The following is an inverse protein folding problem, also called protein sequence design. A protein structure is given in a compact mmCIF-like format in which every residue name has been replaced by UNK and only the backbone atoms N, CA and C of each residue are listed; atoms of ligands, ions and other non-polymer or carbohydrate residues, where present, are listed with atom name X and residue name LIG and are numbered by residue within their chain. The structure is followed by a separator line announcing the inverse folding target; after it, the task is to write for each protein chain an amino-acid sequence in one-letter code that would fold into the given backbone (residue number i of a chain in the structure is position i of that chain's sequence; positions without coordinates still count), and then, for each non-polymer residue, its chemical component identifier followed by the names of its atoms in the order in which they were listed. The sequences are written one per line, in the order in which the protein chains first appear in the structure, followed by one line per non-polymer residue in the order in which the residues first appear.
data_IF_125765376905
#
_entry.id   IF_125765376905
#
_cell.length_a   1.000
_cell.length_b   1.000
_cell.length_c   1.000
_cell.angle_alpha   90.00
_cell.angle_beta   90.00
_cell.angle_gamma   90.00
#
_symmetry.space_group_name_H-M   'P 1'
#
loop_
_entity.id
_entity.type
_entity.pdbx_description
1 polymer ?
#
# COMPACT_ATOMS: atom_id res chain seq x y z
N UNK A 1 -6.17 59.14 16.40
CA UNK A 1 -6.09 57.32 16.25
C UNK A 1 -7.43 57.30 16.68
N UNK A 2 -8.48 57.06 15.60
CA UNK A 2 -10.01 56.63 15.89
C UNK A 2 -10.23 55.31 16.16
N UNK A 3 -10.70 55.35 17.61
CA UNK A 3 -11.10 53.66 17.86
C UNK A 3 -12.74 53.77 16.51
N UNK A 4 -13.23 52.38 16.61
CA UNK A 4 -14.29 52.29 16.38
C UNK A 4 -14.41 50.86 16.84
N UNK A 5 -15.64 50.43 17.72
CA UNK A 5 -16.11 48.60 18.07
C UNK A 5 -17.13 48.96 16.99
N UNK A 6 -16.63 47.12 16.70
CA UNK A 6 -18.27 46.76 16.12
C UNK A 6 -18.34 45.15 17.29
N UNK A 7 -20.00 45.54 17.68
CA UNK A 7 -20.56 44.63 18.04
C UNK A 7 -20.78 43.34 17.42
N UNK A 8 -20.53 41.94 17.75
CA UNK A 8 -21.22 40.73 17.09
C UNK A 8 -22.47 40.55 17.27
N UNK A 9 -23.42 40.21 16.31
CA UNK A 9 -24.77 40.07 16.67
C UNK A 9 -24.56 38.50 16.29
N UNK A 10 -25.10 37.83 17.13
CA UNK A 10 -25.52 36.53 17.29
C UNK A 10 -26.82 36.29 16.70
N UNK A 11 -27.37 35.35 15.80
CA UNK A 11 -28.55 35.05 15.27
C UNK A 11 -28.72 33.11 15.39
N UNK A 12 -29.40 33.02 16.14
CA UNK A 12 -29.99 31.49 16.59
C UNK A 12 -30.94 31.10 15.58
N UNK A 13 -30.84 30.38 14.98
CA UNK A 13 -32.21 29.50 13.76
C UNK A 13 -32.32 28.29 14.64
N UNK A 14 -33.53 28.78 14.96
CA UNK A 14 -34.82 27.98 15.26
C UNK A 14 -35.71 27.02 13.83
N UNK A 15 -35.45 25.82 14.26
CA UNK A 15 -35.86 24.60 13.24
C UNK A 15 -36.80 23.78 14.17
N UNK A 16 -37.95 24.10 13.35
CA UNK A 16 -39.87 23.52 14.09
C UNK A 16 -39.99 22.05 13.46
N UNK A 17 -40.10 21.19 14.34
CA UNK A 17 -40.49 19.88 13.61
C UNK A 17 -42.32 19.78 13.18
N UNK A 18 -42.34 19.42 12.32
CA UNK A 18 -43.95 19.11 11.76
C UNK A 18 -44.02 17.21 11.71
N UNK A 19 -45.03 17.25 12.94
CA UNK A 19 -45.64 15.61 12.85
C UNK A 19 -46.70 15.40 11.30
N UNK A 20 -47.15 14.82 11.07
CA UNK A 20 -47.74 14.12 9.93
C UNK A 20 -48.26 12.46 10.53
N UNK A 21 -49.65 12.81 11.45
CA UNK A 21 -50.06 11.28 11.60
C UNK A 21 -51.12 10.77 10.32
N UNK A 22 -51.45 9.85 10.31
CA UNK A 22 -52.64 9.04 9.74
C UNK A 22 -53.69 9.17 8.63
N UNK A 23 -54.09 7.85 7.13
CA UNK A 23 -54.61 7.01 7.43
C UNK A 23 -54.72 6.22 6.37
N UNK A 24 -54.72 4.98 7.23
CA UNK A 24 -55.17 3.56 6.44
C UNK A 24 -56.26 3.56 5.32
N UNK A 25 -56.42 2.61 4.62
CA UNK A 25 -57.52 1.65 4.35
C UNK A 25 -57.17 0.99 3.20
N UNK A 26 -57.07 -0.69 3.23
CA UNK A 26 -58.06 -1.24 3.39
C UNK A 26 -58.62 -2.26 2.62
N UNK A 27 -58.09 -2.83 2.06
CA UNK A 27 -58.62 -4.04 1.13
C UNK A 27 -57.66 -5.31 1.16
N UNK A 28 -58.28 -6.67 1.68
CA UNK A 28 -58.17 -7.76 1.83
C UNK A 28 -58.65 -8.73 0.43
N UNK A 29 -57.67 -9.68 0.43
CA UNK A 29 -58.18 -11.05 -0.19
C UNK A 29 -57.41 -12.27 -0.24
N UNK A 30 -58.27 -13.09 0.30
CA UNK A 30 -57.52 -14.39 0.56
C UNK A 30 -56.82 -15.45 -0.85
N UNK A 31 -56.01 -16.30 0.01
CA UNK A 31 -56.37 -17.31 0.23
C UNK A 31 -54.76 -18.43 0.67
N UNK A 32 -55.13 -19.30 1.71
CA UNK A 32 -55.11 -20.77 2.22
C UNK A 32 -53.39 -21.26 2.31
N UNK A 33 -52.68 -21.70 3.48
CA UNK A 33 -52.04 -22.82 3.48
C UNK A 33 -52.74 -24.19 3.30
N UNK A 34 -51.99 -25.21 2.79
CA UNK A 34 -51.53 -26.62 3.99
C UNK A 34 -50.23 -26.88 4.13
N UNK A 35 -50.38 -27.50 5.31
CA UNK A 35 -49.80 -28.67 5.96
C UNK A 35 -48.30 -29.16 5.19
N UNK A 36 -47.68 -29.46 5.98
CA UNK A 36 -46.81 -30.69 6.18
C UNK A 36 -46.69 -32.30 5.56
N UNK A 37 -45.73 -32.33 5.06
CA UNK A 37 -45.30 -33.87 4.48
C UNK A 37 -43.87 -34.18 4.57
N UNK A 38 -43.18 -35.52 5.59
CA UNK A 38 -42.14 -36.21 5.55
C UNK A 38 -41.65 -36.99 4.26
N UNK A 39 -40.85 -36.58 3.68
CA UNK A 39 -40.35 -37.39 2.78
C UNK A 39 -38.67 -37.73 2.72
N UNK A 40 -37.58 -38.43 3.69
CA UNK A 40 -37.03 -39.42 3.06
C UNK A 40 -35.43 -39.26 2.46
N UNK A 41 -34.42 -39.25 3.01
CA UNK A 41 -33.50 -39.76 2.11
C UNK A 41 -33.12 -40.64 0.94
N UNK A 42 -32.50 -40.31 -0.02
CA UNK A 42 -31.41 -41.17 -0.87
C UNK A 42 -30.81 -41.05 -1.73
N UNK A 43 -29.77 -41.43 -1.52
CA UNK A 43 -28.37 -41.86 -2.37
C UNK A 43 -28.27 -41.85 -3.73
N UNK A 44 -27.69 -40.71 -4.96
CA UNK A 44 -27.67 -41.21 -5.95
C UNK A 44 -26.43 -41.96 -5.91
N UNK A 45 -26.14 -42.75 -6.81
CA UNK A 45 -25.01 -44.14 -7.04
C UNK A 45 -25.06 -43.57 -8.89
N UNK A 46 -23.88 -43.44 -9.02
CA UNK A 46 -23.27 -43.32 -10.52
C UNK A 46 -23.17 -44.84 -11.41
N UNK A 47 -23.67 -44.84 -12.57
CA UNK A 47 -23.85 -45.87 -12.64
C UNK A 47 -22.79 -45.80 -14.00
N UNK A 48 -22.19 -46.60 -14.29
CA UNK A 48 -20.45 -46.72 -15.20
C UNK A 48 -20.94 -47.74 -16.66
N UNK A 49 -20.92 -47.41 -17.48
CA UNK A 49 -20.61 -47.96 -19.28
C UNK A 49 -19.33 -47.65 -19.56
N UNK A 50 -18.89 -49.37 -19.41
CA UNK A 50 -18.00 -49.58 -20.44
C UNK A 50 -18.38 -49.89 -22.00
N UNK A 51 -17.28 -48.93 -23.04
CA UNK A 51 -16.42 -50.18 -24.07
C UNK A 51 -16.65 -49.46 -24.92
N UNK A 52 -15.53 -49.40 -26.26
CA UNK A 52 -14.31 -50.91 -26.20
C UNK A 52 -13.14 -49.61 -26.80
N UNK A 53 -12.38 -51.08 -27.27
CA UNK A 53 -10.42 -50.03 -28.01
C UNK A 53 -10.53 -49.88 -29.46
N UNK A 54 -9.42 -49.20 -29.93
CA UNK A 54 -8.99 -48.93 -30.93
C UNK A 54 -7.08 -48.45 -30.91
N UNK A 55 -6.56 -48.60 -30.55
CA UNK A 55 -5.15 -48.73 -30.91
C UNK A 55 -4.31 -48.01 -32.05
N UNK A 56 -3.57 -46.80 -32.43
CA UNK A 56 -2.40 -47.17 -32.95
C UNK A 56 -1.56 -46.26 -32.60
N UNK A 57 -0.26 -46.71 -31.88
CA UNK A 57 0.86 -46.37 -31.40
C UNK A 57 2.00 -45.03 -32.52
N UNK A 58 2.57 -44.07 -31.23
CA UNK A 58 4.00 -44.03 -31.49
C UNK A 58 4.46 -43.44 -29.94
N UNK A 59 5.93 -43.93 -29.65
CA UNK A 59 6.18 -43.85 -28.71
C UNK A 59 7.01 -42.55 -28.14
N UNK A 60 6.94 -42.55 -26.79
CA UNK A 60 8.11 -41.39 -25.94
C UNK A 60 8.32 -40.52 -25.16
N UNK A 61 8.38 -40.70 -24.02
CA UNK A 61 8.35 -39.57 -22.91
C UNK A 61 7.82 -39.43 -22.22
N UNK A 62 8.34 -39.94 -20.65
CA UNK A 62 7.64 -39.93 -19.45
C UNK A 62 7.55 -38.43 -18.86
N UNK A 63 6.14 -38.61 -18.41
CA UNK A 63 5.91 -36.88 -17.67
C UNK A 63 6.76 -37.26 -15.93
N UNK A 64 7.76 -35.96 -15.84
CA UNK A 64 8.01 -35.79 -14.35
C UNK A 64 6.90 -35.62 -13.23
N UNK A 65 6.57 -36.21 -12.46
CA UNK A 65 5.60 -35.98 -10.84
C UNK A 65 6.01 -34.31 -11.35
N UNK A 66 4.57 -33.57 -11.09
CA UNK A 66 4.25 -32.58 -10.64
C UNK A 66 4.15 -32.77 -9.17
N UNK A 67 5.13 -31.80 -8.21
CA UNK A 67 4.74 -31.85 -7.00
C UNK A 67 3.92 -30.90 -6.63
N UNK A 68 2.93 -31.41 -5.59
CA UNK A 68 1.79 -30.95 -5.15
C UNK A 68 2.41 -29.97 -4.27
N UNK A 69 1.70 -28.16 -4.47
CA UNK A 69 2.07 -27.50 -3.93
C UNK A 69 1.16 -27.51 -2.16
N UNK A 70 1.76 -27.23 -1.02
CA UNK A 70 0.64 -27.52 -0.04
C UNK A 70 0.01 -26.83 0.23
N UNK A 71 -1.22 -27.00 0.34
CA UNK A 71 -2.41 -26.93 0.92
C UNK A 71 -1.91 -25.72 2.48
N UNK A 72 -2.30 -24.56 2.16
CA UNK A 72 -2.50 -24.09 4.18
C UNK A 72 -3.22 -24.44 4.76
N UNK A 73 -2.68 -25.26 5.80
CA UNK A 73 -3.09 -25.72 6.64
C UNK A 73 -4.36 -24.49 7.62
N UNK A 74 -5.54 -24.74 7.88
CA UNK A 74 -6.38 -23.90 8.81
C UNK A 74 -6.05 -24.20 10.13
N UNK A 75 -6.34 -23.07 10.42
CA UNK A 75 -5.74 -22.13 11.69
C UNK A 75 -7.10 -23.34 12.86
N UNK A 76 -5.74 -23.69 13.94
CA UNK A 76 -6.69 -24.15 15.13
C UNK A 76 -7.81 -23.50 15.75
N UNK A 77 -8.25 -23.53 16.86
CA UNK A 77 -9.39 -22.53 17.91
C UNK A 77 -8.08 -22.15 18.97
N UNK A 78 -6.99 -22.68 19.06
CA UNK A 78 -6.18 -22.27 19.83
C UNK A 78 -5.25 -21.05 19.32
N UNK A 79 -5.07 -21.51 18.10
CA UNK A 79 -4.03 -20.53 17.24
C UNK A 79 -4.50 -19.27 17.29
N UNK A 80 -6.57 -19.23 17.09
CA UNK A 80 -7.42 -18.13 17.26
C UNK A 80 -7.06 -17.21 18.22
N UNK A 81 -7.18 -17.77 19.52
CA UNK A 81 -6.85 -17.19 20.66
C UNK A 81 -6.07 -16.46 20.53
N UNK A 82 -4.64 -17.17 20.45
CA UNK A 82 -3.61 -16.37 20.61
C UNK A 82 -3.21 -15.30 20.10
N UNK A 83 -3.89 -15.46 18.85
CA UNK A 83 -4.02 -14.11 17.94
C UNK A 83 -5.39 -13.20 18.66
N UNK A 84 -5.88 -13.57 19.49
CA UNK A 84 -6.41 -12.74 19.86
C UNK A 84 -6.18 -11.52 21.40
N UNK A 85 -5.20 -12.24 21.53
CA UNK A 85 -4.30 -10.78 22.69
C UNK A 85 -3.52 -10.37 21.84
N UNK A 86 -3.36 -9.12 21.64
CA UNK A 86 -2.04 -7.98 21.22
C UNK A 86 -0.69 -8.06 21.60
N UNK A 87 0.03 -8.66 20.45
CA UNK A 87 1.45 -8.60 21.03
C UNK A 87 2.05 -7.59 21.23
N UNK A 88 1.44 -6.06 20.82
CA UNK A 88 1.80 -4.65 21.59
C UNK A 88 0.54 -4.13 22.22
N UNK A 89 0.21 -3.27 22.81
CA UNK A 89 -0.73 -2.28 23.09
C UNK A 89 -0.74 -1.03 22.81
N UNK A 90 -2.05 -1.03 21.56
CA UNK A 90 -2.03 0.52 20.84
C UNK A 90 -2.02 1.65 21.77
N UNK A 91 -0.91 2.58 21.30
CA UNK A 91 -0.32 3.98 22.32
C UNK A 91 -1.74 5.07 21.91
N UNK A 92 -1.69 5.68 23.20
CA UNK A 92 -2.65 6.54 23.01
C UNK A 92 -2.06 7.74 22.20
N UNK A 93 -2.54 8.44 20.75
CA UNK A 93 -1.97 8.76 19.97
C UNK A 93 -2.09 10.94 21.19
N UNK A 94 -3.01 10.96 21.98
CA UNK A 94 -2.80 12.09 22.72
C UNK A 94 -1.81 11.72 23.91
N UNK A 95 -0.94 10.37 23.99
CA UNK A 95 0.06 10.87 25.25
C UNK A 95 1.34 10.39 24.52
N UNK A 96 1.56 10.46 23.13
CA UNK A 96 2.83 11.32 22.29
C UNK A 96 3.01 12.65 22.14
N UNK A 97 4.42 13.03 22.76
CA UNK A 97 4.90 14.68 22.47
C UNK A 97 4.31 15.27 21.12
N UNK A 98 4.54 14.19 20.02
CA UNK A 98 3.70 14.57 18.31
C UNK A 98 2.55 13.52 18.28
N UNK A 99 1.62 14.12 17.70
CA UNK A 99 0.36 13.01 16.92
C UNK A 99 0.93 12.46 16.01
N UNK A 100 1.31 11.28 15.72
CA UNK A 100 2.13 10.26 14.62
C UNK A 100 0.74 9.34 14.97
N UNK A 101 0.83 8.65 13.52
CA UNK A 101 0.21 7.53 13.08
C UNK A 101 0.21 6.42 12.92
N UNK A 102 0.57 5.37 13.17
CA UNK A 102 1.55 4.10 12.89
C UNK A 102 1.43 3.14 13.08
N UNK A 103 1.61 2.12 11.79
CA UNK A 103 0.93 1.12 11.24
C UNK A 103 1.53 0.02 10.66
N UNK A 104 1.12 -0.59 9.98
CA UNK A 104 1.75 -1.07 8.76
C UNK A 104 0.56 -1.87 7.83
N UNK A 105 1.02 -2.34 6.70
CA UNK A 105 0.32 -2.68 5.95
C UNK A 105 -0.09 -4.27 6.02
N UNK A 106 -1.07 -4.44 6.76
CA UNK A 106 -1.65 -5.53 7.06
C UNK A 106 -2.15 -6.58 6.24
N UNK A 107 -2.89 -8.06 6.56
CA UNK A 107 -3.16 -8.91 6.15
C UNK A 107 -5.20 -8.44 6.01
N UNK A 108 -5.61 -8.32 4.76
CA UNK A 108 -7.08 -8.59 4.71
C UNK A 108 -7.33 -10.30 4.47
N UNK A 109 -7.10 -11.20 4.72
CA UNK A 109 -7.22 -12.39 4.20
C UNK A 109 -8.47 -13.08 5.56
N UNK A 110 -9.17 -13.72 4.16
CA UNK A 110 -10.13 -14.13 4.72
C UNK A 110 -11.45 -13.37 4.88
N UNK A 111 -11.03 -11.82 4.84
CA UNK A 111 -12.18 -10.56 5.02
C UNK A 111 -11.56 -9.22 5.56
N UNK A 112 -11.83 -8.59 4.29
CA UNK A 112 -11.59 -7.03 4.96
C UNK A 112 -11.96 -6.33 6.35
N UNK A 113 -12.61 -6.89 7.18
CA UNK A 113 -12.87 -6.62 8.59
C UNK A 113 -11.25 -7.59 9.50
N UNK A 114 -10.74 -8.59 8.38
CA UNK A 114 -9.69 -8.68 9.52
C UNK A 114 -8.80 -8.15 9.36
N UNK A 115 -8.36 -7.17 8.79
CA UNK A 115 -7.37 -5.84 8.52
C UNK A 115 -7.52 -5.01 9.96
N UNK A 116 -8.82 -5.20 10.85
CA UNK A 116 -8.97 -4.21 12.04
C UNK A 116 -8.15 -4.67 12.89
N UNK A 117 -8.53 -5.97 12.89
CA UNK A 117 -7.91 -7.19 14.00
C UNK A 117 -6.54 -7.16 13.81
N UNK A 118 -5.80 -7.47 13.44
CA UNK A 118 -4.92 -7.60 12.45
C UNK A 118 -3.90 -6.27 13.20
N UNK A 119 -4.14 -5.14 12.79
CA UNK A 119 -3.92 -3.72 12.94
C UNK A 119 -3.57 -3.54 14.42
N UNK A 120 -4.96 -4.00 15.35
CA UNK A 120 -4.90 -3.88 16.83
C UNK A 120 -4.41 -4.58 17.64
N UNK A 121 -3.73 -5.73 16.95
CA UNK A 121 -3.29 -7.32 17.17
C UNK A 121 -1.47 -6.69 17.58
N UNK A 122 -0.87 -5.87 16.30
CA UNK A 122 0.15 -4.94 16.24
C UNK A 122 0.54 -3.71 17.34
N UNK A 123 -0.73 -3.28 17.80
CA UNK A 123 -0.57 -2.06 18.15
C UNK A 123 -0.73 -0.60 17.32
N UNK A 124 -1.29 -0.70 16.36
CA UNK A 124 -1.34 0.42 15.21
C UNK A 124 -2.61 1.42 15.65
N UNK A 125 -2.43 2.51 15.36
CA UNK A 125 -2.90 3.75 14.62
C UNK A 125 -3.61 4.04 13.57
N UNK A 126 -2.70 3.85 12.41
CA UNK A 126 -3.41 3.62 11.37
C UNK A 126 -2.89 1.97 10.43
N UNK A 127 -3.08 2.22 9.06
CA UNK A 127 -3.06 0.80 8.61
C UNK A 127 -2.74 0.64 6.79
N UNK A 128 -2.65 -0.10 6.35
CA UNK A 128 -2.40 -0.65 4.88
C UNK A 128 -3.49 -1.75 5.02
N UNK A 129 -4.22 -1.71 3.57
CA UNK A 129 -4.27 -2.94 3.19
C UNK A 129 -4.58 -3.33 1.73
N UNK A 130 -4.25 -4.40 1.34
CA UNK A 130 -5.34 -4.53 -0.14
C UNK A 130 -6.75 -5.19 0.03
N UNK A 131 -7.19 -4.24 -0.86
CA UNK A 131 -9.06 -4.29 -0.95
C UNK A 131 -9.29 -5.70 -1.20
N UNK A 132 -8.39 -6.09 -2.38
CA UNK A 132 -9.01 -7.28 -3.12
C UNK A 132 -7.25 -8.35 -3.47
N UNK A 133 -7.63 -9.49 -4.25
CA UNK A 133 -6.18 -9.47 -4.91
C UNK A 133 -5.86 -9.19 -5.68
N UNK A 134 -3.78 -8.44 -5.34
CA UNK A 134 -3.57 -8.22 -6.16
C UNK A 134 -3.07 -8.73 -7.37
N UNK A 135 -3.35 -10.12 -7.18
CA UNK A 135 -2.76 -11.21 -8.48
C UNK A 135 -3.69 -11.49 -10.00
N UNK A 136 -4.90 -10.71 -9.57
CA UNK A 136 -6.29 -11.22 -10.32
C UNK A 136 -6.61 -9.45 -10.74
N UNK A 137 -7.02 -9.37 -12.37
CA UNK A 137 -8.12 -8.34 -12.53
C UNK A 137 -9.45 -7.95 -11.88
N UNK A 138 -9.96 -9.54 -12.00
CA UNK A 138 -11.40 -9.58 -11.23
C UNK A 138 -11.74 -10.17 -9.89
N UNK A 139 -12.15 -9.40 -9.00
CA UNK A 139 -12.35 -10.15 -7.91
C UNK A 139 -13.88 -9.74 -7.40
N UNK A 140 -14.02 -11.45 -6.65
CA UNK A 140 -15.56 -10.69 -6.14
C UNK A 140 -16.37 -9.72 -5.52
N UNK A 141 -17.11 -9.09 -5.40
CA UNK A 141 -17.36 -8.33 -4.35
C UNK A 141 -17.14 -8.55 -2.89
N UNK A 142 -16.84 -7.37 -2.07
CA UNK A 142 -17.01 -7.27 -0.74
C UNK A 142 -18.39 -8.35 0.23
N UNK A 143 -18.81 -9.09 0.51
CA UNK A 143 -19.81 -9.77 1.12
C UNK A 143 -20.37 -9.00 2.57
N UNK A 144 -21.32 -8.70 2.00
CA UNK A 144 -22.43 -7.45 2.98
C UNK A 144 -21.34 -7.71 4.63
N UNK A 145 -21.68 -8.89 4.95
CA UNK A 145 -21.34 -9.27 6.32
C UNK A 145 -19.87 -8.50 6.93
N UNK A 146 -18.71 -9.47 5.77
CA UNK A 146 -17.56 -8.49 5.87
C UNK A 146 -17.72 -6.77 6.08
N UNK A 147 -18.38 -6.01 5.17
CA UNK A 147 -18.37 -4.81 5.03
C UNK A 147 -18.95 -4.34 6.39
N UNK A 148 -19.74 -4.92 6.67
CA UNK A 148 -20.96 -4.55 8.07
C UNK A 148 -19.61 -4.89 9.25
N UNK A 149 -19.08 -5.86 9.18
CA UNK A 149 -18.04 -6.20 10.50
C UNK A 149 -17.17 -5.51 10.13
N UNK A 150 -16.73 -4.75 9.30
CA UNK A 150 -15.34 -3.66 9.12
C UNK A 150 -16.04 -2.31 9.73
N UNK A 151 -16.87 -2.00 9.69
CA UNK A 151 -17.51 -0.56 9.86
C UNK A 151 -17.81 -1.16 11.49
N UNK A 152 -18.28 -2.24 12.28
CA UNK A 152 -18.61 -2.57 13.12
C UNK A 152 -17.07 -2.27 14.21
N UNK A 153 -15.98 -3.31 14.21
CA UNK A 153 -14.53 -3.15 14.73
C UNK A 153 -14.27 -1.78 14.31
N UNK A 154 -14.38 -1.20 13.06
CA UNK A 154 -13.23 0.39 13.40
C UNK A 154 -13.92 1.39 14.35
N UNK A 155 -15.39 1.35 14.40
CA UNK A 155 -15.81 2.05 15.89
C UNK A 155 -15.91 1.19 16.79
N UNK A 156 -15.97 0.24 17.32
CA UNK A 156 -15.26 -0.50 18.30
C UNK A 156 -13.77 -0.24 19.18
N UNK A 157 -13.07 0.15 17.68
CA UNK A 157 -11.54 0.02 17.96
C UNK A 157 -11.10 1.42 17.85
N UNK A 158 -12.59 2.34 17.89
CA UNK A 158 -12.16 3.94 17.59
C UNK A 158 -11.18 4.15 16.41
N UNK A 159 -11.06 3.07 15.30
CA UNK A 159 -10.41 3.96 14.39
C UNK A 159 -11.24 4.49 13.38
N UNK A 160 -10.59 6.00 12.81
CA UNK A 160 -10.62 6.62 11.86
C UNK A 160 -10.13 6.29 10.37
N UNK A 161 -11.35 4.93 10.06
CA UNK A 161 -10.42 4.45 8.94
C UNK A 161 -10.62 5.81 7.68
N UNK A 162 -11.52 6.79 7.55
CA UNK A 162 -11.38 8.14 6.38
C UNK A 162 -10.46 8.96 6.70
N UNK A 163 -9.34 8.83 7.87
CA UNK A 163 -8.28 9.54 8.09
C UNK A 163 -6.83 8.62 8.37
N UNK A 164 -7.36 7.30 8.41
CA UNK A 164 -5.76 6.73 8.99
C UNK A 164 -5.54 5.00 8.22
N UNK A 165 -7.17 4.61 7.47
CA UNK A 165 -6.61 3.96 6.47
C UNK A 165 -6.36 4.10 5.15
N UNK A 166 -5.20 3.50 4.58
CA UNK A 166 -4.35 3.40 3.32
C UNK A 166 -4.50 2.23 2.68
N UNK A 167 -5.44 1.77 1.93
CA UNK A 167 -5.06 0.81 0.93
C UNK A 167 -4.44 0.92 -0.19
N UNK A 168 -3.64 -0.14 -0.64
CA UNK A 168 -2.75 -0.09 -1.62
C UNK A 168 -3.33 -0.98 -2.70
N UNK A 169 -2.69 -0.01 -4.20
CA UNK A 169 -3.57 -0.64 -5.42
C UNK A 169 -2.70 -1.93 -5.72
N UNK A 170 -3.19 -2.73 -6.61
CA UNK A 170 -2.62 -3.67 -7.18
C UNK A 170 -1.73 -3.06 -7.80
N UNK A 171 -0.62 -3.62 -8.33
CA UNK A 171 1.02 -3.88 -9.08
C UNK A 171 0.71 -4.33 -10.12
N UNK A 172 -0.81 -4.62 -10.50
CA UNK A 172 -1.16 -4.94 -12.08
C UNK A 172 -1.27 -3.39 -12.47
N UNK A 173 -1.80 -2.78 -11.72
CA UNK A 173 -2.94 -1.24 -12.57
C UNK A 173 -1.30 -0.68 -13.00
N UNK A 174 -1.58 0.03 -14.48
CA UNK A 174 -0.84 1.14 -14.75
C UNK A 174 -1.74 1.80 -15.46
N UNK A 175 -1.84 2.88 -15.01
CA UNK A 175 -3.22 4.19 -15.50
C UNK A 175 -2.09 4.78 -16.66
N UNK A 176 -1.67 4.62 -16.92
CA UNK A 176 -0.43 5.22 -17.83
C UNK A 176 -0.30 4.23 -19.62
N UNK A 177 -1.13 3.09 -19.46
CA UNK A 177 -1.41 2.21 -20.87
C UNK A 177 -1.89 2.85 -21.94
N UNK A 178 -0.55 2.89 -22.96
CA UNK A 178 -1.48 3.59 -24.46
C UNK A 178 -2.34 2.59 -24.97
N UNK A 179 -1.82 1.47 -24.90
CA UNK A 179 -3.13 0.49 -25.63
C UNK A 179 -4.49 0.85 -24.80
N UNK A 180 -5.73 1.13 -25.50
CA UNK A 180 -7.12 0.96 -25.27
C UNK A 180 -7.37 0.18 -24.30
N UNK A 181 -7.32 -1.46 -24.44
CA UNK A 181 -8.38 -2.99 -24.34
C UNK A 181 -7.85 -3.03 -22.59
N UNK A 182 -5.89 -2.38 -22.63
CA UNK A 182 -5.00 -2.67 -21.32
C UNK A 182 -5.39 -1.67 -20.46
N UNK A 183 -5.63 -0.21 -21.15
CA UNK A 183 -6.25 0.72 -20.50
C UNK A 183 -7.38 0.76 -20.05
N UNK A 184 -8.50 0.11 -20.28
CA UNK A 184 -10.01 -0.51 -19.74
C UNK A 184 -9.40 -1.23 -18.75
N UNK A 185 -8.62 -2.17 -19.29
CA UNK A 185 -8.93 -3.20 -18.13
C UNK A 185 -8.26 -2.31 -16.86
N UNK A 186 -7.10 -1.80 -16.91
CA UNK A 186 -6.86 -0.93 -15.51
C UNK A 186 -7.53 -0.11 -14.89
N UNK A 187 -7.71 1.09 -15.34
CA UNK A 187 -9.35 1.68 -15.15
C UNK A 187 -10.19 1.04 -13.99
N UNK A 188 -10.45 0.04 -15.24
CA UNK A 188 -12.11 -0.89 -14.38
C UNK A 188 -11.33 -1.35 -13.13
N UNK A 189 -10.41 -1.89 -12.98
CA UNK A 189 -9.61 -2.43 -11.92
C UNK A 189 -9.36 -1.72 -10.52
N UNK A 190 -8.86 -0.16 -11.19
CA UNK A 190 -8.73 1.37 -10.08
C UNK A 190 -9.90 1.68 -10.09
N UNK A 191 -11.02 1.26 -10.73
CA UNK A 191 -11.97 1.90 -10.50
C UNK A 191 -12.79 1.25 -8.52
N UNK A 192 -13.01 -0.20 -9.06
CA UNK A 192 -13.41 -1.35 -8.29
C UNK A 192 -12.90 -1.56 -6.94
N UNK A 193 -11.55 -0.70 -6.82
CA UNK A 193 -10.79 -0.42 -5.90
C UNK A 193 -11.31 0.75 -5.18
N UNK A 194 -11.73 1.67 -6.03
CA UNK A 194 -12.10 2.89 -5.21
C UNK A 194 -13.52 2.70 -4.60
N UNK A 195 -14.62 2.52 -5.27
CA UNK A 195 -16.06 1.84 -4.99
C UNK A 195 -15.80 1.14 -3.31
N UNK A 196 -14.88 0.06 -3.70
CA UNK A 196 -14.92 -0.61 -2.43
C UNK A 196 -14.02 -0.29 -1.04
N UNK A 197 -13.35 1.30 -1.33
CA UNK A 197 -13.25 2.21 -0.79
C UNK A 197 -13.84 2.64 0.00
N UNK A 198 -15.04 3.64 -0.95
CA UNK A 198 -16.12 4.16 -0.44
C UNK A 198 -17.11 3.40 0.56
N UNK A 199 -17.57 1.67 0.13
CA UNK A 199 -18.14 0.99 0.87
C UNK A 199 -17.89 0.79 1.80
N UNK A 200 -16.40 0.82 2.27
CA UNK A 200 -15.44 0.44 3.68
C UNK A 200 -15.56 2.24 4.57
N UNK A 201 -16.34 2.93 3.49
CA UNK A 201 -15.88 4.47 4.27
C UNK A 201 -14.53 5.56 4.56
N UNK A 202 -13.66 4.47 3.35
CA UNK A 202 -12.04 5.07 3.54
C UNK A 202 -11.86 5.46 2.43
N UNK A 203 -11.26 6.98 2.97
CA UNK A 203 -11.54 8.12 2.28
C UNK A 203 -9.48 8.32 1.34
N UNK A 204 -8.49 7.79 1.71
CA UNK A 204 -7.86 7.33 0.95
C UNK A 204 -7.05 6.26 0.52
N UNK A 205 -6.55 6.45 -1.01
CA UNK A 205 -6.41 5.00 -1.56
C UNK A 205 -4.93 5.31 -2.24
N UNK A 206 -4.07 4.53 -2.40
CA UNK A 206 -2.42 4.58 -2.41
C UNK A 206 -2.35 3.43 -3.79
N UNK A 207 -1.37 3.92 -4.46
CA UNK A 207 -1.01 3.31 -5.71
C UNK A 207 0.09 4.12 -6.32
N UNK A 208 0.60 2.90 -6.80
CA UNK A 208 2.03 3.37 -7.93
C UNK A 208 1.49 3.40 -9.52
N UNK A 209 1.91 5.24 -9.67
CA UNK A 209 1.18 6.01 -10.45
C UNK A 209 1.72 5.23 -12.15
N UNK A 210 2.47 4.45 -12.21
CA UNK A 210 2.75 3.65 -13.59
C UNK A 210 3.85 3.56 -14.02
N UNK A 211 3.99 2.98 -14.98
CA UNK A 211 4.89 3.51 -16.01
C UNK A 211 4.77 4.23 -17.72
N UNK A 212 5.66 4.28 -18.38
CA UNK A 212 5.48 4.77 -19.72
C UNK A 212 5.42 3.81 -20.69
N UNK A 213 5.69 2.30 -20.39
CA UNK A 213 5.91 1.13 -21.69
C UNK A 213 6.84 1.95 -22.38
N UNK A 214 7.64 2.72 -21.91
CA UNK A 214 8.85 2.96 -23.31
C UNK A 214 8.27 4.11 -24.24
N UNK A 215 7.24 4.50 -24.27
CA UNK A 215 6.37 6.02 -24.57
C UNK A 215 7.65 7.07 -24.25
N UNK A 216 6.87 8.60 -24.36
CA UNK A 216 6.69 10.01 -24.24
C UNK A 216 5.99 10.02 -22.65
N UNK A 217 7.16 10.37 -21.88
CA UNK A 217 7.09 11.01 -20.54
C UNK A 217 5.57 11.76 -20.36
N UNK A 218 5.57 12.46 -21.20
CA UNK A 218 4.69 13.87 -20.70
C UNK A 218 3.11 13.09 -21.09
N UNK A 219 3.45 12.53 -22.26
CA UNK A 219 2.20 11.77 -22.87
C UNK A 219 1.45 10.80 -22.05
N UNK A 220 2.01 9.80 -21.24
CA UNK A 220 2.65 8.86 -19.81
C UNK A 220 1.18 9.72 -18.92
N UNK A 221 2.38 10.43 -18.60
CA UNK A 221 1.42 11.47 -17.32
C UNK A 221 0.17 12.12 -17.62
N UNK A 222 0.21 12.54 -18.76
CA UNK A 222 -1.38 12.67 -19.18
C UNK A 222 -2.44 11.57 -19.11
N UNK A 223 -2.03 10.46 -19.68
CA UNK A 223 -2.66 9.69 -19.80
C UNK A 223 -3.27 9.28 -18.01
N UNK A 224 -1.97 8.85 -16.90
CA UNK A 224 -2.59 9.00 -16.00
C UNK A 224 -3.61 9.73 -15.19
N UNK A 225 -3.20 11.28 -15.42
CA UNK A 225 -4.36 12.31 -15.08
C UNK A 225 -5.48 11.94 -15.84
N UNK A 226 -5.85 11.97 -17.14
CA UNK A 226 -7.08 11.25 -17.54
C UNK A 226 -8.20 10.36 -16.72
N UNK A 227 -7.17 9.73 -16.66
CA UNK A 227 -7.75 7.96 -15.88
C UNK A 227 -8.23 8.42 -14.86
N UNK A 228 -7.60 9.25 -14.05
CA UNK A 228 -7.77 10.40 -12.61
C UNK A 228 -8.69 10.96 -12.32
N UNK A 229 -8.89 11.58 -13.66
CA UNK A 229 -10.19 12.17 -13.36
C UNK A 229 -11.17 11.79 -13.55
N UNK A 230 -11.41 10.72 -14.42
CA UNK A 230 -12.36 10.01 -15.01
C UNK A 230 -13.02 9.47 -13.75
N UNK A 231 -11.91 8.62 -12.91
CA UNK A 231 -12.41 8.17 -11.72
C UNK A 231 -12.37 9.01 -10.67
N UNK A 232 -12.33 9.88 -10.79
CA UNK A 232 -12.83 11.18 -9.75
C UNK A 232 -14.55 11.82 -10.37
N UNK A 233 -14.48 11.78 -11.01
CA UNK A 233 -15.87 11.53 -11.71
C UNK A 233 -17.17 10.53 -11.80
N UNK A 234 -16.55 9.59 -11.11
CA UNK A 234 -17.02 8.35 -11.35
C UNK A 234 -17.43 7.99 -9.75
N UNK A 235 -16.67 8.37 -8.98
CA UNK A 235 -16.96 8.16 -7.41
C UNK A 235 -16.86 10.17 -6.79
N UNK A 236 -16.71 9.66 -5.39
CA UNK A 236 -17.50 10.59 -4.48
C UNK A 236 -16.47 11.18 -2.95
N UNK A 237 -15.77 10.43 -2.72
CA UNK A 237 -15.31 10.51 -0.77
C UNK A 237 -13.34 10.64 -1.51
N UNK A 238 -12.78 9.46 -2.17
CA UNK A 238 -11.86 9.07 -2.12
C UNK A 238 -10.62 9.72 -2.53
N UNK A 239 -9.44 10.70 -2.26
CA UNK A 239 -8.57 11.17 -2.66
C UNK A 239 -7.20 9.66 -2.67
N UNK A 240 -7.27 10.21 -3.79
CA UNK A 240 -5.99 9.26 -4.77
C UNK A 240 -4.61 9.60 -4.43
N UNK A 241 -4.02 8.97 -3.96
CA UNK A 241 -2.58 9.30 -3.61
C UNK A 241 -1.90 8.60 -4.47
N UNK A 242 -0.79 9.53 -5.19
CA UNK A 242 0.37 9.08 -5.85
C UNK A 242 1.77 8.78 -4.91
N UNK A 243 2.07 7.66 -5.44
CA UNK A 243 3.37 7.14 -4.21
C UNK A 243 4.69 7.35 -5.06
N UNK A 244 5.26 8.18 -4.42
CA UNK A 244 6.79 7.76 -5.19
C UNK A 244 7.21 6.67 -5.66
N UNK A 245 8.26 6.64 -5.65
CA UNK A 245 9.14 5.41 -6.87
C UNK A 245 10.49 5.69 -6.97
N UNK A 246 10.81 4.18 -6.65
CA UNK A 246 12.09 3.93 -6.21
C UNK A 246 12.66 4.31 -7.84
N UNK A 247 12.59 4.51 -9.24
CA UNK A 247 13.47 5.16 -10.17
C UNK A 247 13.82 3.77 -11.09
N UNK A 248 12.94 2.62 -10.83
CA UNK A 248 13.65 1.57 -12.00
C UNK A 248 12.79 1.77 -13.26
N UNK A 249 14.03 1.67 -14.51
CA UNK A 249 13.60 1.76 -15.79
C UNK A 249 12.89 2.87 -16.10
N UNK A 250 11.52 2.69 -16.25
CA UNK A 250 10.32 3.57 -17.27
C UNK A 250 9.46 3.90 -16.12
N UNK A 251 9.62 3.61 -14.88
CA UNK A 251 8.46 4.18 -14.07
C UNK A 251 8.04 5.76 -13.68
N UNK A 252 7.08 6.04 -13.48
CA UNK A 252 6.77 7.51 -13.28
C UNK A 252 6.46 8.02 -11.75
N UNK A 253 7.20 9.19 -11.46
CA UNK A 253 6.57 9.09 -10.08
C UNK A 253 8.25 8.57 -8.90
N UNK A 254 9.34 8.54 -9.82
CA UNK A 254 10.40 8.76 -9.07
C UNK A 254 10.83 10.31 -8.69
N UNK A 255 10.67 10.77 -9.75
CA UNK A 255 10.62 12.26 -9.55
C UNK A 255 9.67 13.21 -8.51
N UNK A 256 9.85 14.46 -7.54
CA UNK A 256 8.51 15.14 -7.23
C UNK A 256 8.09 16.36 -8.13
N UNK A 257 8.66 15.92 -9.45
CA UNK A 257 7.97 16.91 -10.51
C UNK A 257 6.99 15.79 -11.34
N UNK A 258 7.23 14.47 -11.74
CA UNK A 258 6.38 13.60 -12.05
C UNK A 258 5.14 13.66 -11.23
N UNK A 259 5.13 13.65 -10.32
CA UNK A 259 4.05 13.77 -9.32
C UNK A 259 3.57 15.44 -9.45
N UNK A 260 4.05 16.41 -9.55
CA UNK A 260 3.50 17.79 -9.40
C UNK A 260 2.78 17.63 -11.05
N UNK A 261 3.18 17.33 -11.78
CA UNK A 261 3.14 17.00 -13.62
C UNK A 261 1.75 16.64 -13.61
N UNK A 262 1.51 15.08 -13.15
CA UNK A 262 -0.57 14.69 -12.96
C UNK A 262 -0.75 15.86 -12.10
N UNK A 263 -0.62 16.08 -11.20
CA UNK A 263 -1.50 16.74 -10.04
C UNK A 263 -1.94 17.96 -10.82
N UNK A 264 -1.14 19.01 -11.61
CA UNK A 264 -1.67 20.00 -12.36
C UNK A 264 -2.49 19.29 -13.03
N UNK A 265 -2.59 18.75 -13.72
CA UNK A 265 -3.87 17.83 -14.90
C UNK A 265 -4.87 17.32 -14.13
N UNK A 266 -4.94 17.24 -13.06
CA UNK A 266 -6.34 16.89 -12.26
C UNK A 266 -7.11 17.68 -11.90
N UNK A 267 -8.25 17.69 -12.25
CA UNK A 267 -9.75 18.64 -12.16
C UNK A 267 -9.91 18.89 -10.53
N UNK A 268 -10.43 18.05 -9.96
CA UNK A 268 -10.72 18.45 -8.40
C UNK A 268 -8.85 18.25 -7.77
N UNK A 269 -8.73 19.27 -6.87
CA UNK A 269 -6.85 19.31 -6.68
C UNK A 269 -8.01 18.18 -5.08
N UNK A 270 -8.69 18.42 -4.39
CA UNK A 270 -9.45 18.72 -3.28
C UNK A 270 -9.46 16.33 -3.39
N UNK A 271 -9.45 16.19 -4.25
CA UNK A 271 -9.27 14.39 -4.47
C UNK A 271 -7.91 14.02 -5.06
N UNK A 272 -6.98 14.87 -5.14
CA UNK A 272 -5.32 13.89 -5.33
C UNK A 272 -4.44 14.58 -4.34
N UNK A 273 -3.81 13.48 -4.06
CA UNK A 273 -2.28 13.55 -2.69
C UNK A 273 -1.45 13.16 -3.23
N UNK A 274 -0.61 12.88 -2.65
CA UNK A 274 0.90 12.04 -2.16
C UNK A 274 1.35 11.08 -0.99
N UNK A 275 1.09 9.86 -1.72
CA UNK A 275 2.13 8.92 -0.18
C UNK A 275 3.70 9.06 -0.73
N UNK A 276 4.05 9.48 0.78
CA UNK A 276 5.93 9.41 0.03
C UNK A 276 6.11 8.42 1.14
N UNK A 277 6.99 7.39 0.27
CA UNK A 277 7.78 6.12 0.90
C UNK A 277 9.22 6.50 0.67
N UNK A 278 9.61 6.49 1.95
CA UNK A 278 11.11 6.71 2.38
C UNK A 278 11.93 5.78 2.10
N UNK A 279 12.00 4.49 1.43
CA UNK A 279 12.95 3.26 0.44
C UNK A 279 12.83 3.85 -0.69
N UNK A 280 11.77 4.24 -1.41
CA UNK A 280 11.28 4.73 -2.71
C UNK A 280 12.16 6.30 -2.49
N UNK A 281 12.34 7.62 -2.01
CA UNK A 281 12.34 8.59 -1.83
C UNK A 281 14.49 8.44 -2.08
N UNK A 282 14.53 7.59 -1.01
CA UNK A 282 16.14 7.34 -0.81
C UNK A 282 16.78 6.68 -2.01
N UNK A 283 16.02 5.39 -2.98
CA UNK A 283 16.17 4.66 -4.00
C UNK A 283 16.36 5.42 -5.04
N UNK A 284 15.68 7.12 -4.92
CA UNK A 284 15.69 7.94 -6.69
C UNK A 284 16.28 8.92 -6.07
N UNK A 285 17.41 8.77 -5.27
CA UNK A 285 18.60 9.94 -4.83
C UNK A 285 17.79 11.29 -4.45
N UNK A 286 16.78 10.86 -3.07
CA UNK A 286 16.37 11.61 -2.17
C UNK A 286 16.93 11.35 -1.04
N UNK A 287 18.11 12.09 -0.53
CA UNK A 287 18.34 11.78 1.16
C UNK A 287 17.56 12.27 2.00
N UNK A 288 17.60 11.04 3.50
CA UNK A 288 16.92 11.49 4.47
C UNK A 288 17.77 11.21 5.66
N UNK A 289 19.00 10.69 5.64
CA UNK A 289 19.75 10.17 6.86
C UNK A 289 20.14 11.31 7.45
N UNK A 290 20.52 12.68 7.06
CA UNK A 290 20.72 13.68 8.26
C UNK A 290 20.28 14.86 8.19
N UNK A 291 19.96 15.25 9.62
CA UNK A 291 18.57 16.44 9.52
C UNK A 291 18.62 17.47 8.71
N UNK A 292 19.91 17.54 8.20
CA UNK A 292 19.97 18.68 6.97
C UNK A 292 19.56 18.31 5.28
N UNK A 293 20.08 16.90 4.77
CA UNK A 293 19.59 15.81 3.92
C UNK A 293 17.90 15.74 4.03
N UNK A 294 17.40 15.62 5.18
CA UNK A 294 16.16 15.86 5.54
C UNK A 294 15.71 16.47 4.93
N UNK A 295 15.83 17.35 5.65
CA UNK A 295 15.30 19.09 5.80
C UNK A 295 15.77 19.74 3.74
N UNK A 296 16.78 19.41 3.08
CA UNK A 296 16.42 19.92 1.61
C UNK A 296 15.77 18.86 1.14
N UNK A 297 15.65 17.59 1.15
CA UNK A 297 14.52 16.85 0.28
C UNK A 297 12.97 16.86 0.63
N UNK A 298 12.76 17.61 2.20
CA UNK A 298 11.10 18.30 2.28
C UNK A 298 10.80 19.43 1.94
N UNK A 299 12.24 20.59 1.79
CA UNK A 299 11.50 21.75 1.42
C UNK A 299 11.45 21.59 -0.54
N UNK A 300 12.42 20.50 -0.88
CA UNK A 300 11.76 19.90 -2.64
C UNK A 300 10.39 19.72 -2.96
N UNK A 301 10.35 18.33 -1.67
CA UNK A 301 8.81 18.48 -1.71
C UNK A 301 7.72 19.33 -1.26
N UNK A 302 7.98 19.99 -0.61
CA UNK A 302 7.33 21.34 -0.41
C UNK A 302 7.65 22.97 -1.92
N UNK A 303 8.16 22.75 -2.34
CA UNK A 303 8.86 23.81 -3.20
C UNK A 303 7.93 23.06 -4.60
N UNK A 304 8.03 21.56 -4.69
CA UNK A 304 8.00 21.17 -6.64
C UNK A 304 6.17 21.13 -6.38
N UNK A 305 5.76 20.05 -5.20
CA UNK A 305 4.44 19.78 -5.00
C UNK A 305 3.53 20.15 -3.94
N UNK A 306 3.91 20.68 -2.96
CA UNK A 306 3.66 21.21 -1.64
C UNK A 306 2.69 20.35 -0.88
N UNK A 307 3.10 20.23 0.84
CA UNK A 307 3.12 19.42 1.71
C UNK A 307 1.53 19.31 2.02
N UNK A 308 0.66 20.23 1.72
CA UNK A 308 -0.72 20.84 1.44
C UNK A 308 -1.34 18.97 0.55
N UNK A 309 -0.44 18.48 -0.27
CA UNK A 309 -1.07 17.19 -0.70
C UNK A 309 -0.21 15.51 -0.21
N UNK A 310 1.07 16.20 0.79
CA UNK A 310 1.21 15.25 1.26
C UNK A 310 0.10 14.20 2.51
N UNK A 311 -0.52 13.32 2.04
CA UNK A 311 -1.66 12.79 2.89
C UNK A 311 -0.98 11.22 3.46
N UNK A 312 0.11 10.63 3.11
CA UNK A 312 0.33 9.22 4.04
C UNK A 312 1.72 8.82 3.73
N UNK A 313 2.49 8.11 4.37
CA UNK A 313 3.77 8.20 4.97
C UNK A 313 3.96 6.15 4.65
N UNK A 314 4.72 5.67 3.33
CA UNK A 314 5.08 4.40 3.52
C UNK A 314 6.73 4.80 4.30
N UNK A 315 7.11 4.38 5.46
CA UNK A 315 7.88 3.95 6.10
C UNK A 315 8.47 2.55 6.34
N UNK A 316 9.48 2.53 5.13
CA UNK A 316 10.24 1.59 4.78
C UNK A 316 11.90 2.02 4.99
N UNK A 317 13.00 1.42 5.67
CA UNK A 317 14.21 1.35 5.67
C UNK A 317 14.56 0.93 3.84
N UNK A 318 16.21 1.11 3.52
CA UNK A 318 16.39 0.44 2.31
C UNK A 318 17.18 -0.66 2.72
N UNK A 319 16.99 -1.51 2.24
CA UNK A 319 18.76 -2.70 1.84
C UNK A 319 19.27 -2.10 1.02
N UNK A 320 19.02 -1.72 -0.14
CA UNK A 320 19.63 -1.00 -1.05
C UNK A 320 20.36 0.51 -0.74
N UNK A 321 21.53 0.74 -1.65
CA UNK A 321 21.99 1.86 -1.64
C UNK A 321 21.63 2.87 -1.57
N UNK A 322 21.74 4.30 -1.41
CA UNK A 322 21.21 5.70 -1.84
C UNK A 322 21.41 5.73 -3.48
N UNK A 323 20.72 6.08 -3.98
CA UNK A 323 20.27 6.70 -5.30
C UNK A 323 20.73 4.74 -6.40
N UNK A 324 20.69 4.02 -5.49
CA UNK A 324 20.84 2.66 -6.33
C UNK A 324 19.64 2.26 -7.51
N UNK A 325 18.02 2.46 -7.35
CA UNK A 325 17.34 2.85 -8.25
C UNK A 325 16.65 1.49 -8.24
N UNK A 326 16.42 0.85 -6.79
CA UNK A 326 16.39 -0.77 -6.24
C UNK A 326 14.93 -0.18 -4.95
N UNK A 327 13.85 -0.71 -5.32
CA UNK A 327 12.52 -1.04 -4.46
C UNK A 327 12.89 -2.47 -3.45
N UNK A 328 13.77 -2.02 -2.64
CA UNK A 328 14.43 -2.99 -1.45
C UNK A 328 13.77 -3.09 -0.33
N UNK A 329 12.99 -2.91 0.66
CA UNK A 329 12.54 -2.43 1.84
C UNK A 329 13.61 -3.12 2.97
N UNK A 330 14.08 -2.75 3.61
CA UNK A 330 14.88 -3.07 4.99
C UNK A 330 13.47 -2.91 6.35
N UNK A 331 14.02 -3.39 7.01
CA UNK A 331 13.69 -3.23 8.61
C UNK A 331 13.84 -1.53 9.19
N UNK A 332 13.38 -1.21 10.10
CA UNK A 332 13.54 0.20 10.50
C UNK A 332 14.84 0.42 11.33
N UNK A 333 15.82 1.14 10.87
CA UNK A 333 17.55 1.25 11.40
C UNK A 333 18.18 0.25 10.90
N UNK A 334 17.69 -0.62 10.15
CA UNK A 334 18.87 -2.09 9.68
C UNK A 334 19.26 -1.99 8.59
N UNK A 335 18.76 -0.94 7.71
CA UNK A 335 18.92 -0.41 5.92
C UNK A 335 19.94 0.52 6.13
N UNK A 336 20.37 1.15 4.83
CA UNK A 336 21.35 2.17 4.55
C UNK A 336 20.51 3.49 5.03
N UNK A 337 18.89 3.64 4.98
CA UNK A 337 18.99 5.12 5.70
C UNK A 337 18.69 5.20 7.08
N UNK A 338 19.24 4.12 7.56
CA UNK A 338 19.39 3.99 9.37
C UNK A 338 18.44 4.63 10.22
N UNK A 339 18.46 4.65 11.39
CA UNK A 339 17.66 5.04 12.27
C UNK A 339 17.23 6.50 12.64
N UNK A 340 18.43 7.14 12.05
CA UNK A 340 18.67 9.20 12.07
C UNK A 340 17.01 9.46 11.41
N UNK A 341 17.25 8.50 10.02
CA UNK A 341 16.02 8.84 9.29
C UNK A 341 14.86 8.92 9.38
N UNK A 342 14.62 7.89 10.07
CA UNK A 342 13.17 8.05 10.73
C UNK A 342 12.95 8.90 11.95
N UNK A 343 13.98 9.29 12.86
CA UNK A 343 13.94 10.01 13.83
C UNK A 343 13.59 11.24 13.25
N UNK A 344 13.96 11.77 12.75
CA UNK A 344 13.76 13.00 11.43
C UNK A 344 12.46 12.96 11.23
N UNK A 345 11.58 12.37 10.50
CA UNK A 345 10.40 12.02 10.15
C UNK A 345 9.61 11.90 11.46
N UNK A 346 9.53 11.38 12.55
CA UNK A 346 8.96 11.31 13.27
C UNK A 346 9.04 12.69 14.25
N UNK A 347 9.55 13.55 13.98
CA UNK A 347 10.15 14.68 14.89
C UNK A 347 9.74 15.91 13.59
N UNK A 348 9.22 15.91 12.74
CA UNK A 348 9.06 16.71 11.72
C UNK A 348 7.61 17.22 12.22
N UNK A 349 6.86 18.46 12.57
CA UNK A 349 5.74 18.57 12.89
C UNK A 349 4.58 18.99 12.11
N UNK A 350 4.77 19.49 10.79
CA UNK A 350 3.92 19.74 9.53
C UNK A 350 3.87 18.04 9.67
N UNK A 351 4.22 16.78 9.88
CA UNK A 351 3.97 14.97 9.86
C UNK A 351 3.17 14.66 10.82
N UNK A 352 2.31 15.51 11.75
CA UNK A 352 1.39 15.10 12.37
C UNK A 352 0.15 14.97 11.70
N UNK A 353 -0.75 13.88 12.21
CA UNK A 353 -1.75 13.37 11.65
C UNK A 353 -1.88 12.68 10.39
N UNK A 354 -0.38 12.48 9.90
CA UNK A 354 -0.91 11.55 8.84
C UNK A 354 -0.25 10.22 9.27
N UNK A 355 -1.42 9.51 8.31
CA UNK A 355 -0.99 8.15 8.41
C UNK A 355 0.09 7.47 8.06
N UNK A 356 1.41 6.58 8.87
CA UNK A 356 2.58 6.17 8.45
C UNK A 356 2.50 4.66 8.65
N UNK A 357 2.64 3.78 7.85
CA UNK A 357 2.59 2.78 7.23
C UNK A 357 4.11 2.34 7.22
N UNK A 358 4.10 0.78 7.61
CA UNK A 358 5.09 0.03 7.80
C UNK A 358 5.15 -1.10 6.41
N UNK A 359 5.67 -1.51 5.62
CA UNK A 359 6.00 -2.09 4.47
C UNK A 359 7.46 -2.93 4.77
N UNK A 360 7.88 -3.16 5.77
CA UNK A 360 8.76 -3.98 6.05
C UNK A 360 9.10 -4.78 6.16
N UNK A 361 9.83 -5.72 5.37
CA UNK A 361 9.32 -7.52 5.74
C UNK A 361 9.51 -8.00 7.31
N UNK A 362 8.79 -9.31 7.07
CA UNK A 362 8.55 -10.19 8.33
C UNK A 362 8.37 -11.40 8.46
N UNK A 363 8.85 -11.81 7.02
CA UNK A 363 9.27 -13.36 6.84
C UNK A 363 10.77 -13.32 7.58
N UNK A 364 10.54 -14.43 8.59
CA UNK A 364 11.26 -14.98 9.29
C UNK A 364 11.70 -16.62 8.63
N UNK A 365 12.96 -17.35 8.86
CA UNK A 365 12.87 -18.67 8.14
C UNK A 365 13.35 -19.17 9.95
N UNK A 366 12.23 -20.30 10.08
CA UNK A 366 12.67 -21.13 11.16
C UNK A 366 13.30 -22.36 11.16
N UNK A 367 13.56 -22.68 12.45
CA UNK A 367 14.88 -23.98 12.82
C UNK A 367 14.48 -25.02 12.04
N UNK A 368 13.35 -25.00 10.72
CA UNK A 368 12.95 -26.32 10.16
C UNK A 368 12.95 -25.56 8.74
N UNK A 369 14.04 -24.81 8.45
CA UNK A 369 13.89 -24.13 7.32
C UNK A 369 12.70 -23.35 6.43
N UNK A 370 11.50 -23.63 7.50
CA UNK A 370 10.58 -23.30 6.57
C UNK A 370 10.26 -21.67 6.70
N UNK A 371 9.65 -20.55 6.00
CA UNK A 371 9.74 -18.90 6.28
C UNK A 371 8.40 -19.35 6.57
N UNK A 372 8.38 -18.18 7.56
CA UNK A 372 6.46 -17.78 8.11
C UNK A 372 6.78 -16.31 8.33
N UNK A 373 5.50 -15.91 8.44
CA UNK A 373 5.37 -14.49 8.96
C UNK A 373 5.61 -13.73 10.42
N UNK A 374 6.27 -13.05 10.74
CA UNK A 374 6.35 -12.63 12.36
C UNK A 374 5.89 -11.16 12.86
N UNK A 375 4.75 -11.42 12.80
CA UNK A 375 3.81 -9.94 13.13
C UNK A 375 4.59 -9.29 14.40
N UNK A 376 5.14 -9.76 15.17
CA UNK A 376 6.10 -9.12 16.26
C UNK A 376 6.85 -8.01 15.75
N UNK A 377 7.79 -8.21 14.56
CA UNK A 377 8.74 -7.30 13.78
C UNK A 377 7.74 -6.06 13.58
N UNK A 378 6.31 -6.51 13.43
CA UNK A 378 6.07 -4.96 13.05
C UNK A 378 5.47 -4.45 13.85
N UNK A 379 4.71 -5.20 15.09
CA UNK A 379 4.88 -4.49 16.61
C UNK A 379 6.30 -3.87 17.55
N UNK A 380 7.50 -4.37 17.24
CA UNK A 380 8.47 -3.97 18.03
C UNK A 380 8.53 -2.77 17.18
N UNK A 381 8.58 -2.77 15.65
CA UNK A 381 8.71 -1.36 14.66
C UNK A 381 8.29 -0.16 15.13
N UNK A 382 6.88 -0.50 15.15
CA UNK A 382 5.64 0.32 15.86
C UNK A 382 6.43 1.79 17.00
N UNK A 383 6.97 0.24 18.15
CA UNK A 383 7.10 1.20 19.19
C UNK A 383 8.66 1.55 19.40
N UNK A 384 9.70 1.25 18.36
CA UNK A 384 10.63 1.43 17.99
C UNK A 384 10.26 3.13 17.12
N UNK A 385 9.38 3.56 16.74
CA UNK A 385 9.14 4.96 16.22
C UNK A 385 8.66 5.27 17.09
N UNK A 386 7.46 4.81 17.22
CA UNK A 386 6.79 6.15 18.71
C UNK A 386 7.87 6.44 19.76
N UNK A 387 9.34 5.36 20.46
CA UNK A 387 9.84 5.90 21.12
C UNK A 387 10.88 6.95 20.35
N UNK A 388 11.43 7.19 19.47
CA UNK A 388 11.91 8.29 18.68
C UNK A 388 11.53 8.96 18.57
N UNK A 389 10.10 9.63 19.42
CA UNK A 389 9.42 10.88 19.31
C UNK A 389 9.82 11.54 20.49
N UNK A 390 10.34 12.80 20.41
CA UNK A 390 11.04 13.63 21.22
C UNK A 390 12.51 13.06 21.86
N UNK A 391 12.74 12.06 20.93
CA UNK A 391 14.11 11.43 22.08
C UNK A 391 15.21 12.45 21.40
N UNK A 392 16.22 12.45 22.19
CA UNK A 392 17.87 13.08 21.80
C UNK A 392 18.41 12.29 21.38
N UNK A 393 18.86 12.37 19.84
CA UNK A 393 19.45 11.93 18.96
C UNK A 393 21.24 11.74 19.48
N UNK A 394 21.10 12.51 20.05
CA UNK A 394 22.99 12.42 20.99
C UNK A 394 23.27 11.79 22.65
N UNK A 395 21.37 11.06 22.81
CA UNK A 395 21.37 10.16 24.01
C UNK A 395 22.00 8.48 23.48
N UNK A 396 22.94 8.20 24.94
CA UNK A 396 23.38 7.03 24.85
C UNK A 396 22.16 5.79 24.50
N UNK A 397 20.94 6.26 24.28
CA UNK A 397 19.55 4.84 24.49
C UNK A 397 19.61 5.11 22.47
N UNK A 398 19.38 6.24 22.37
CA UNK A 398 19.18 6.35 20.80
C UNK A 398 20.67 5.58 19.95
N UNK A 399 21.66 6.09 20.54
CA UNK A 399 23.30 5.57 20.00
C UNK A 399 23.09 4.10 20.31
N UNK A 400 22.84 3.85 21.40
CA UNK A 400 22.89 2.17 21.37
C UNK A 400 21.90 1.68 20.38
N UNK A 401 20.80 2.34 20.22
CA UNK A 401 19.51 1.54 19.50
C UNK A 401 20.43 1.77 18.01
N UNK A 402 20.66 3.12 17.49
CA UNK A 402 21.52 2.56 16.00
C UNK A 402 22.33 1.64 15.73
N UNK A 403 23.09 1.81 16.65
CA UNK A 403 24.57 0.78 16.61
C UNK A 403 24.04 -0.89 16.72
N UNK A 404 23.15 -0.95 17.44
CA UNK A 404 22.53 -2.50 16.94
C UNK A 404 21.86 -2.62 16.13
N UNK A 405 21.30 -1.69 15.31
CA UNK A 405 20.17 -2.11 14.44
C UNK A 405 20.99 -1.99 12.82
N UNK A 406 21.92 -1.07 13.01
CA UNK A 406 22.97 -1.15 12.15
C UNK A 406 23.57 -2.60 12.02
N UNK A 407 24.11 -3.03 13.07
CA UNK A 407 24.96 -4.04 13.23
C UNK A 407 23.79 -5.44 12.69
N UNK A 408 22.56 -5.37 13.16
CA UNK A 408 21.91 -6.68 12.41
C UNK A 408 21.50 -6.59 11.23
N UNK A 409 21.97 -5.44 10.21
CA UNK A 409 21.48 -5.24 8.89
C UNK A 409 22.85 -5.63 8.36
N UNK A 410 23.60 -5.45 8.86
CA UNK A 410 24.95 -5.24 8.16
C UNK A 410 25.42 -6.34 6.99
N UNK A 411 25.55 -7.82 7.69
CA UNK A 411 25.38 -8.70 6.24
C UNK A 411 24.42 -8.55 5.16
N UNK A 412 22.97 -8.10 5.21
CA UNK A 412 22.25 -7.57 4.09
C UNK A 412 22.34 -7.05 3.45
N UNK A 413 22.99 -5.36 4.09
CA UNK A 413 23.54 -4.21 3.00
C UNK A 413 24.92 -5.08 2.90
N UNK A 414 25.69 -5.27 2.68
CA UNK A 414 26.76 -5.70 2.78
C UNK A 414 27.18 -6.74 1.19
N UNK A 415 26.17 -7.49 0.79
CA UNK A 415 25.51 -9.03 0.28
C UNK A 415 24.66 -7.80 -0.91
N UNK A 416 23.78 -6.75 -0.23
CA UNK A 416 22.73 -6.11 -1.84
C UNK A 416 24.00 -4.70 -1.85
N UNK A 417 24.79 -4.23 -1.15
CA UNK A 417 26.21 -3.66 -2.02
C UNK A 417 26.71 -4.43 -3.10
N UNK A 418 27.34 -5.41 -2.76
CA UNK A 418 28.19 -6.37 -3.96
C UNK A 418 27.26 -6.60 -4.99
N UNK A 419 25.89 -6.83 -5.11
CA UNK A 419 25.05 -6.80 -5.94
C UNK A 419 24.74 -6.16 -7.12
N UNK A 420 24.63 -5.09 -6.50
CA UNK A 420 24.77 -3.37 -7.42
C UNK A 420 26.18 -2.78 -8.03
N UNK A 421 27.02 -3.35 -7.52
CA UNK A 421 28.56 -2.98 -7.52
C UNK A 421 29.02 -4.12 -9.04
N UNK A 422 28.23 -5.29 -8.97
CA UNK A 422 28.54 -6.43 -9.79
C UNK A 422 27.94 -5.81 -11.04
N UNK A 423 26.50 -5.20 -10.69
CA UNK A 423 25.45 -5.12 -11.72
C UNK A 423 26.39 -3.22 -12.44
N UNK A 424 26.75 -3.02 -12.17
CA UNK A 424 26.95 -1.41 -11.73
C UNK A 424 28.52 -1.69 -13.38
N UNK A 425 29.47 -2.82 -12.81
CA UNK A 425 30.69 -3.24 -13.14
C UNK A 425 30.25 -3.55 -15.05
N UNK A 426 28.88 -4.83 -14.72
CA UNK A 426 28.37 -4.99 -16.20
C UNK A 426 28.22 -4.55 -16.88
N UNK A 427 27.41 -3.58 -16.52
CA UNK A 427 26.81 -1.82 -17.62
C UNK A 427 27.89 -1.01 -17.89
N UNK A 428 28.95 -1.11 -17.06
CA UNK A 428 30.38 -0.57 -17.78
C UNK A 428 31.17 -1.37 -18.70
N UNK A 429 31.24 -2.44 -18.45
CA UNK A 429 31.96 -3.50 -19.39
C UNK A 429 31.06 -3.39 -20.55
N UNK A 430 29.85 -3.42 -20.76
CA UNK A 430 28.77 -3.38 -22.01
C UNK A 430 28.96 -1.95 -22.58
N UNK A 431 28.94 -0.87 -21.84
CA UNK A 431 29.37 0.10 -22.46
C UNK A 431 30.61 0.23 -22.98
N UNK A 432 31.46 -0.22 -22.16
CA UNK A 432 32.73 -0.16 -23.11
C UNK A 432 32.94 -0.98 -24.56
N UNK A 433 32.22 -2.27 -24.69
CA UNK A 433 32.30 -3.23 -25.60
C UNK A 433 31.49 -2.46 -26.71
N UNK A 434 30.41 -1.46 -26.48
CA UNK A 434 29.87 -1.10 -27.61
C UNK A 434 30.70 0.35 -28.30
N UNK A 435 31.23 1.01 -26.97
CA UNK A 435 31.81 1.80 -27.98
C UNK A 435 33.11 1.60 -28.69
N UNK A 436 33.53 0.57 -28.40
CA UNK A 436 34.82 -0.35 -29.04
C UNK A 436 34.76 -0.67 -30.56
N UNK A 437 33.24 -1.36 -30.59
CA UNK A 437 32.04 -1.57 -31.71
C UNK A 437 31.73 -0.69 -32.57
N UNK A 438 31.52 0.66 -32.07
CA UNK A 438 30.99 1.59 -33.00
C UNK A 438 32.40 2.35 -33.35
N UNK A 439 33.65 2.49 -32.83
CA UNK A 439 35.07 2.90 -33.16
C UNK A 439 35.39 2.04 -34.44
N UNK A 440 35.14 0.88 -33.87
CA UNK A 440 35.65 -0.17 -35.21
C UNK A 440 34.97 -0.20 -36.42
N UNK A 441 33.49 0.20 -36.33
CA UNK A 441 32.53 0.41 -37.12
C UNK A 441 32.85 1.78 -38.20
N UNK A 442 33.28 2.88 -37.75
CA UNK A 442 33.70 4.29 -38.31
C UNK A 442 34.96 4.02 -38.76
N UNK A 443 36.13 3.40 -39.10
CA UNK A 443 37.16 3.10 -39.65
C UNK A 443 37.29 2.66 -41.02
N UNK A 444 36.26 2.22 -41.43
CA UNK A 444 36.12 1.10 -42.81
C UNK A 444 35.09 1.97 -43.96
N UNK A 445 34.82 2.92 -43.65
CA UNK A 445 34.16 4.45 -44.53
C UNK A 445 35.05 4.98 -44.99
N UNK A 446 36.62 5.14 -44.79
CA UNK A 446 36.78 6.02 -45.00
C UNK A 446 38.10 5.69 -46.23
N UNK A 447 37.86 5.10 -47.22
CA UNK A 447 38.90 4.61 -48.67
C UNK A 447 37.76 4.64 -49.80
N UNK A 448 37.13 5.16 -50.14
CA UNK A 448 36.93 5.36 -51.95
C UNK A 448 36.85 6.96 -52.32
#
# INVERSE_FOLDING_TARGET
MSRRSVRHVSKAATLETKELETQANGTIESAKAPSKSKVTKRKITQVVVEEEHGTAMVEKGAPAAEEAKPKKKRKSAKDKAEEAIPLAKRTAVSSLKKSMYIGAHVSSAGGVHNSINNAVHIGANAFALFLKSQRKWANSPIPPEARDQFHALSHSHSFEVHKHCVPHGSYLVNLAQPEKEKADQAYNAFLDDLERCESLGIRLYNFHPGNTNGQDRAEAIRRIATQLNKSHKATSTVITLLENMAGQGNVIGSTFEDLRDIIELIDDKRRVGVCVDTCHAFAAGYDLRTPEAFKDTVDKLENVVGLKYLKAFHINDSKAPFNSHRDLHANIGTGFLGLRAFHNVMNHEPFQHIPMVLETPIERTGPDGKTFEDKQVWADEIKLLESLIGMDPESEEFKAHDERLQAQGASERSKVQDQVDRKAEKVAKKGTRRGKKKAASSDDDESD
#
